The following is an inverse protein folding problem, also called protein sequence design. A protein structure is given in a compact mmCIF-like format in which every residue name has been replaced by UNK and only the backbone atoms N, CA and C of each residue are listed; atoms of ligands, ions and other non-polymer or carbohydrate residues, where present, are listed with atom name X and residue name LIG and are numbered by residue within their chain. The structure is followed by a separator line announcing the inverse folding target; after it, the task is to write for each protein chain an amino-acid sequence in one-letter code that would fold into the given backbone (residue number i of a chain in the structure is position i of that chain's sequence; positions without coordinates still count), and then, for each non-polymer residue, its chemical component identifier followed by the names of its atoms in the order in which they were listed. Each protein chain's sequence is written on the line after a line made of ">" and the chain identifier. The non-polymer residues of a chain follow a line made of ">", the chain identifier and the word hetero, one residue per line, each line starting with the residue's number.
data_IF_699503529587
#
_entry.id   IF_699503529587
#
_cell.length_a   1.000
_cell.length_b   1.000
_cell.length_c   1.000
_cell.angle_alpha   90.00
_cell.angle_beta   90.00
_cell.angle_gamma   90.00
#
_symmetry.space_group_name_H-M   'P 1'
#
loop_
_entity.id
_entity.type
_entity.pdbx_description
1 polymer ?
#
# COMPACT_ATOMS: atom_id res chain seq x y z
N UNK A 1 3.68 -32.52 9.63
CA UNK A 1 3.60 -31.75 10.80
C UNK A 1 2.85 -30.16 10.41
N UNK A 2 1.58 -29.76 10.61
CA UNK A 2 0.37 -29.07 10.18
C UNK A 2 0.68 -27.84 10.87
N UNK A 3 1.88 -26.58 10.54
CA UNK A 3 1.96 -25.26 10.81
C UNK A 3 0.64 -25.05 11.23
N UNK A 4 0.25 -23.83 11.44
CA UNK A 4 -1.35 -23.27 11.56
C UNK A 4 -1.07 -22.34 10.92
N UNK A 5 -2.28 -22.38 9.99
CA UNK A 5 -2.75 -21.91 8.94
C UNK A 5 -2.53 -20.48 8.98
N UNK A 6 -1.69 -19.79 8.32
CA UNK A 6 -0.93 -18.18 8.69
C UNK A 6 -1.65 -17.46 8.30
N UNK A 7 -3.04 -16.68 8.51
CA UNK A 7 -3.99 -16.24 7.69
C UNK A 7 -3.37 -14.55 7.98
N UNK A 8 -3.72 -13.73 6.82
CA UNK A 8 -3.19 -12.28 6.86
C UNK A 8 -1.35 -12.37 6.70
N UNK A 9 -1.14 -12.98 5.36
CA UNK A 9 0.24 -12.72 4.86
C UNK A 9 0.19 -12.32 3.32
N UNK A 10 1.49 -11.89 3.10
CA UNK A 10 1.41 -11.18 1.59
C UNK A 10 2.45 -11.88 0.37
N UNK A 11 3.23 -11.69 -0.73
CA UNK A 11 3.63 -12.18 -1.47
C UNK A 11 4.07 -10.66 -2.21
N UNK A 12 5.23 -10.35 -1.97
CA UNK A 12 5.47 -8.99 -2.17
C UNK A 12 6.50 -8.99 -3.99
N UNK A 13 6.10 -8.30 -4.74
CA UNK A 13 6.72 -7.83 -5.86
C UNK A 13 8.39 -7.17 -5.42
N UNK A 14 8.97 -8.05 -6.73
CA UNK A 14 10.26 -8.07 -6.69
C UNK A 14 10.74 -6.53 -7.36
N UNK A 15 10.22 -6.25 -8.25
CA UNK A 15 10.16 -4.19 -7.96
C UNK A 15 10.07 -3.35 -7.26
N UNK A 16 9.54 -4.02 -5.91
CA UNK A 16 9.50 -2.95 -4.70
C UNK A 16 10.59 -3.28 -4.25
N UNK A 17 11.23 -4.30 -3.82
CA UNK A 17 12.80 -4.25 -3.32
C UNK A 17 13.76 -3.72 -4.16
N UNK A 18 13.64 -3.34 -5.21
CA UNK A 18 14.49 -2.98 -6.28
C UNK A 18 14.44 -1.20 -6.10
N UNK A 19 13.23 -0.89 -6.24
CA UNK A 19 12.97 0.84 -6.25
C UNK A 19 13.15 0.96 -4.45
N UNK A 20 13.07 0.30 -3.65
CA UNK A 20 13.73 0.68 -2.25
C UNK A 20 15.34 0.69 -2.20
N UNK A 21 15.60 -0.54 -2.83
CA UNK A 21 16.87 -0.69 -2.74
C UNK A 21 18.08 0.36 -3.30
N UNK A 22 17.36 1.08 -4.20
CA UNK A 22 17.50 2.46 -4.86
C UNK A 22 17.49 3.58 -4.23
N UNK A 23 16.62 3.67 -3.97
CA UNK A 23 16.23 4.77 -2.37
C UNK A 23 17.01 5.10 -1.65
N UNK A 24 16.81 3.94 -1.07
CA UNK A 24 18.42 3.90 0.27
C UNK A 24 19.83 4.03 -0.20
N UNK A 25 20.36 3.46 -1.59
CA UNK A 25 21.42 3.70 -2.05
C UNK A 25 21.84 4.66 -2.45
N UNK A 26 20.54 5.53 -3.51
CA UNK A 26 20.97 6.63 -3.92
C UNK A 26 20.43 8.06 -4.08
N UNK A 27 19.04 7.66 -2.92
CA UNK A 27 17.79 8.43 -3.12
C UNK A 27 16.79 8.54 -4.06
N UNK A 28 16.11 9.28 -4.28
CA UNK A 28 15.12 9.78 -5.16
C UNK A 28 15.96 9.88 -6.95
N UNK A 29 14.92 8.97 -7.11
CA UNK A 29 15.06 9.00 -8.74
C UNK A 29 14.07 9.73 -9.33
N UNK A 30 14.46 11.36 -9.82
CA UNK A 30 13.67 11.92 -10.49
C UNK A 30 13.34 11.61 -11.77
N UNK A 31 14.12 10.40 -12.61
CA UNK A 31 13.70 10.04 -14.01
C UNK A 31 12.11 9.66 -14.33
N UNK A 32 12.05 9.51 -15.48
CA UNK A 32 10.55 9.18 -15.78
C UNK A 32 10.61 7.76 -15.90
N UNK A 33 9.77 6.35 -15.16
CA UNK A 33 9.04 5.56 -15.40
C UNK A 33 7.88 6.09 -16.11
N UNK A 34 7.42 3.89 -16.90
CA UNK A 34 5.89 4.53 -17.59
C UNK A 34 4.81 3.08 -16.42
N UNK A 35 4.28 3.95 -16.75
CA UNK A 35 2.98 2.76 -16.36
C UNK A 35 1.70 2.66 -17.53
N UNK A 36 1.34 1.17 -17.68
CA UNK A 36 -0.01 0.97 -18.96
C UNK A 36 -1.03 2.20 -18.64
N UNK A 37 -1.72 2.23 -19.55
CA UNK A 37 -2.89 2.78 -19.50
C UNK A 37 -3.89 1.95 -20.27
N UNK A 38 -4.97 1.67 -20.47
CA UNK A 38 -5.33 0.89 -20.95
C UNK A 38 -6.70 1.92 -21.83
N UNK A 39 -6.76 2.10 -23.26
CA UNK A 39 -7.73 2.41 -24.21
C UNK A 39 -8.79 1.61 -24.45
N UNK A 40 -9.52 1.12 -23.76
CA UNK A 40 -10.63 0.25 -23.93
C UNK A 40 -11.74 0.97 -25.51
N UNK A 41 -11.23 2.12 -25.55
CA UNK A 41 -12.29 2.76 -26.94
C UNK A 41 -11.76 2.11 -28.37
N UNK A 42 -9.99 2.55 -28.15
CA UNK A 42 -9.43 2.27 -29.56
C UNK A 42 -8.97 0.44 -29.58
N UNK A 43 -9.34 -0.08 -28.37
CA UNK A 43 -8.96 -1.65 -28.16
C UNK A 43 -7.42 -1.60 -27.86
N UNK A 44 -6.74 -0.70 -27.05
CA UNK A 44 -5.46 -0.31 -27.06
C UNK A 44 -5.02 0.04 -25.95
N UNK A 45 -3.30 0.04 -26.12
CA UNK A 45 -2.96 0.96 -24.64
C UNK A 45 -1.42 2.02 -24.88
N UNK A 46 -1.35 2.82 -24.18
CA UNK A 46 -0.40 3.80 -24.25
C UNK A 46 0.43 3.70 -23.16
N UNK A 47 1.85 4.27 -22.82
CA UNK A 47 2.40 4.51 -21.86
C UNK A 47 1.94 5.90 -21.16
N UNK A 48 1.97 5.91 -20.06
CA UNK A 48 2.31 7.42 -19.55
C UNK A 48 3.03 7.52 -18.38
N UNK A 49 3.96 8.57 -18.62
CA UNK A 49 5.00 9.11 -18.03
C UNK A 49 4.63 9.44 -16.38
N UNK A 50 5.08 8.98 -15.48
CA UNK A 50 5.16 8.97 -13.89
C UNK A 50 6.30 9.47 -13.18
N UNK A 51 7.15 9.97 -12.51
CA UNK A 51 8.11 9.99 -11.92
C UNK A 51 8.68 8.90 -10.66
N UNK A 52 10.00 8.28 -10.99
CA UNK A 52 10.46 6.94 -10.09
C UNK A 52 10.36 7.69 -8.74
N UNK A 53 11.02 8.70 -8.59
CA UNK A 53 10.43 9.17 -7.04
C UNK A 53 8.97 8.73 -6.31
N UNK A 54 8.16 8.80 -6.87
CA UNK A 54 7.14 8.76 -6.64
C UNK A 54 6.58 7.01 -6.44
N UNK A 55 6.88 6.43 -7.31
CA UNK A 55 6.93 4.85 -7.44
C UNK A 55 7.69 4.52 -5.96
N UNK A 56 8.91 5.26 -5.95
CA UNK A 56 9.94 5.22 -4.58
C UNK A 56 9.01 5.25 -3.63
N UNK A 57 8.63 6.38 -3.06
CA UNK A 57 7.56 6.96 -2.60
C UNK A 57 6.57 5.75 -1.23
N UNK A 58 6.03 5.60 -3.06
CA UNK A 58 4.86 4.64 -2.69
C UNK A 58 5.09 3.46 -2.39
N UNK A 59 6.17 2.70 -2.67
CA UNK A 59 7.15 1.41 -2.46
C UNK A 59 7.05 1.77 -0.97
N UNK A 60 8.10 2.55 -0.46
CA UNK A 60 8.32 2.59 0.98
C UNK A 60 6.90 2.88 1.63
N UNK A 61 6.03 3.38 1.55
CA UNK A 61 4.52 3.14 1.99
C UNK A 61 3.92 2.25 2.33
N UNK A 62 4.13 1.84 1.37
CA UNK A 62 3.53 -0.21 1.10
C UNK A 62 4.50 -1.04 2.15
N UNK A 63 5.91 -0.49 2.34
CA UNK A 63 6.36 -1.44 3.33
C UNK A 63 5.91 -1.23 4.76
N UNK A 64 5.86 0.39 4.51
CA UNK A 64 5.54 0.36 6.32
C UNK A 64 4.31 -0.22 6.93
N UNK A 65 2.94 -0.34 5.57
CA UNK A 65 2.19 -0.53 6.22
C UNK A 65 2.15 -2.44 6.69
N UNK A 66 2.74 -2.99 5.54
CA UNK A 66 3.06 -4.28 5.62
C UNK A 66 4.37 -4.62 6.31
N UNK A 67 4.92 -4.44 7.18
CA UNK A 67 5.73 -4.26 8.48
C UNK A 67 4.93 -4.45 9.12
N UNK A 68 3.87 -3.84 9.66
CA UNK A 68 3.18 -3.54 10.85
C UNK A 68 1.63 -4.78 10.96
N UNK A 69 1.63 -4.53 9.57
CA UNK A 69 -0.24 -5.39 9.58
C UNK A 69 -0.11 -6.44 9.34
N UNK A 70 0.83 -7.67 8.53
CA UNK A 70 1.16 -8.62 7.86
C UNK A 70 1.37 -9.49 8.52
N UNK A 71 1.31 -10.83 9.18
CA UNK A 71 2.08 -11.76 9.68
C UNK A 71 3.13 -12.28 9.52
N UNK A 72 3.39 -12.67 8.04
CA UNK A 72 4.37 -12.99 7.06
C UNK A 72 4.17 -11.89 6.04
N UNK A 73 5.07 -11.99 5.42
CA UNK A 73 5.57 -11.49 3.90
C UNK A 73 6.49 -12.32 3.22
N UNK A 74 5.94 -13.25 2.21
CA UNK A 74 6.75 -13.74 1.58
C UNK A 74 7.42 -13.33 0.48
N UNK A 75 8.37 -13.37 -0.77
CA UNK A 75 9.18 -12.90 -1.75
C UNK A 75 9.93 -13.49 -2.24
N UNK A 76 10.45 -13.66 -3.70
CA UNK A 76 11.34 -14.32 -4.32
C UNK A 76 12.51 -14.47 -3.92
N UNK A 77 13.12 -15.58 -3.01
CA UNK A 77 14.73 -15.85 -3.02
C UNK A 77 15.76 -15.16 -3.37
N UNK A 78 15.43 -15.63 -4.96
CA UNK A 78 15.73 -14.44 -6.39
C UNK A 78 16.31 -13.41 -6.37
N UNK A 79 15.64 -12.55 -5.67
CA UNK A 79 15.47 -10.94 -5.71
C UNK A 79 16.08 -10.99 -4.18
N UNK A 80 16.89 -11.72 -3.73
CA UNK A 80 17.02 -11.38 -2.12
C UNK A 80 18.37 -10.51 -1.56
N UNK A 81 19.12 -10.91 -3.06
CA UNK A 81 19.94 -9.53 -2.69
C UNK A 81 20.18 -8.14 -2.54
N UNK A 82 18.89 -7.25 -3.37
CA UNK A 82 18.78 -6.37 -3.12
C UNK A 82 18.41 -5.62 -1.77
N UNK A 83 17.84 -6.30 -0.74
CA UNK A 83 17.18 -6.29 0.35
C UNK A 83 18.11 -7.22 1.46
N UNK A 84 19.44 -7.63 0.89
CA UNK A 84 19.94 -8.26 2.12
C UNK A 84 21.16 -7.05 2.41
N UNK A 85 20.94 -6.15 1.39
CA UNK A 85 21.83 -4.98 1.95
C UNK A 85 21.14 -3.85 3.20
N UNK A 86 20.31 -4.13 2.89
CA UNK A 86 19.55 -3.29 4.23
C UNK A 86 19.80 -4.64 5.62
N UNK A 87 20.58 -4.07 6.27
CA UNK A 87 21.04 -5.01 7.79
C UNK A 87 20.28 -5.39 8.39
N UNK A 88 19.36 -4.25 8.85
CA UNK A 88 17.54 -4.46 9.71
C UNK A 88 16.77 -5.09 9.03
N UNK A 89 16.78 -5.07 7.83
CA UNK A 89 15.46 -6.03 6.78
C UNK A 89 16.30 -7.64 6.52
N UNK A 90 17.53 -7.57 6.80
CA UNK A 90 18.50 -9.16 6.61
C UNK A 90 17.48 -9.54 8.14
N UNK A 91 18.03 -8.94 9.05
CA UNK A 91 17.69 -10.01 10.63
C UNK A 91 16.30 -10.18 10.71
N UNK A 92 15.39 -9.85 9.97
CA UNK A 92 13.84 -10.67 9.56
C UNK A 92 13.32 -11.39 8.22
N UNK A 93 14.58 -11.99 7.80
CA UNK A 93 14.65 -13.20 7.41
C UNK A 93 14.26 -14.24 8.18
N UNK A 94 13.36 -15.18 7.73
CA UNK A 94 13.08 -16.67 8.14
C UNK A 94 11.98 -16.24 9.04
N UNK A 95 11.76 -14.96 9.64
CA UNK A 95 10.51 -14.55 10.67
C UNK A 95 9.44 -14.00 10.37
N UNK A 96 9.73 -12.98 9.80
CA UNK A 96 8.66 -11.86 9.31
C UNK A 96 8.93 -12.17 7.92
N UNK A 97 9.78 -11.33 7.21
CA UNK A 97 10.36 -11.69 5.91
C UNK A 97 10.53 -13.46 5.07
N UNK A 98 9.89 -14.24 4.43
CA UNK A 98 9.82 -15.19 4.25
C UNK A 98 10.35 -15.42 2.62
N UNK A 99 11.85 -15.72 2.66
CA UNK A 99 12.12 -16.06 1.17
C UNK A 99 11.34 -17.69 0.85
N UNK A 100 10.81 -17.43 -0.51
CA UNK A 100 10.41 -18.41 -1.40
C UNK A 100 11.17 -18.55 -2.20
N UNK A 101 11.52 -20.07 -2.70
CA UNK A 101 12.01 -20.47 -4.45
C UNK A 101 10.76 -21.12 -5.00
N UNK A 102 10.44 -20.36 -5.78
CA UNK A 102 8.95 -20.91 -6.41
C UNK A 102 9.68 -20.91 -8.04
N UNK A 103 9.71 -22.48 -8.16
CA UNK A 103 10.23 -22.36 -9.77
C UNK A 103 9.11 -21.82 -11.03
N UNK A 104 9.62 -21.03 -11.71
CA UNK A 104 9.08 -20.17 -13.17
C UNK A 104 8.08 -20.98 -13.41
N UNK A 105 8.47 -22.40 -13.55
CA UNK A 105 7.87 -23.32 -14.64
C UNK A 105 6.91 -24.36 -13.87
N UNK A 106 7.11 -24.03 -12.61
CA UNK A 106 5.83 -24.93 -11.41
C UNK A 106 4.49 -24.75 -12.45
N UNK A 107 3.98 -25.79 -12.54
CA UNK A 107 2.54 -25.97 -13.47
C UNK A 107 1.06 -25.07 -13.15
N UNK A 108 1.03 -25.64 -11.28
CA UNK A 108 0.18 -24.61 -10.90
C UNK A 108 0.46 -23.25 -11.11
N UNK A 109 1.84 -22.56 -11.21
CA UNK A 109 2.25 -21.30 -10.90
C UNK A 109 1.28 -20.85 -12.20
N UNK A 110 2.08 -21.72 -13.20
CA UNK A 110 1.71 -21.32 -14.68
C UNK A 110 0.58 -21.45 -14.93
N UNK A 111 -0.80 -21.94 -14.62
CA UNK A 111 -2.11 -22.09 -14.47
C UNK A 111 -2.60 -21.06 -14.34
N UNK A 112 -2.03 -20.56 -12.95
CA UNK A 112 -2.81 -19.32 -12.86
C UNK A 112 -1.97 -18.06 -13.04
N UNK A 113 -1.17 -18.15 -13.69
CA UNK A 113 -0.51 -17.42 -14.46
C UNK A 113 -1.24 -16.62 -16.02
N UNK A 114 -1.49 -17.79 -16.08
CA UNK A 114 -1.95 -17.96 -17.82
C UNK A 114 -3.65 -17.30 -17.69
N UNK A 115 -4.17 -17.75 -16.89
CA UNK A 115 -5.90 -17.39 -16.12
C UNK A 115 -5.34 -15.85 -16.10
N UNK A 116 -4.63 -15.58 -15.19
CA UNK A 116 -4.20 -14.03 -14.86
C UNK A 116 -4.23 -12.98 -16.21
N UNK A 117 -3.13 -13.59 -17.17
CA UNK A 117 -3.16 -13.32 -18.35
C UNK A 117 -3.80 -12.70 -19.11
N UNK A 118 -5.28 -13.81 -19.01
CA UNK A 118 -6.26 -13.50 -20.05
C UNK A 118 -7.51 -12.40 -19.46
N UNK A 119 -7.27 -12.09 -17.84
CA UNK A 119 -8.03 -11.12 -17.18
C UNK A 119 -6.85 -10.00 -17.80
N UNK A 120 -5.81 -9.96 -17.63
CA UNK A 120 -4.62 -8.91 -17.79
C UNK A 120 -4.75 -7.98 -19.07
N UNK A 121 -4.97 -8.80 -20.23
CA UNK A 121 -5.12 -8.59 -21.38
C UNK A 121 -5.99 -8.02 -21.86
N UNK A 122 -6.59 -7.24 -21.55
CA UNK A 122 -8.21 -6.39 -22.03
C UNK A 122 -8.90 -5.88 -22.89
N UNK A 123 -7.13 -5.96 -24.31
CA UNK A 123 -7.37 -5.13 -25.76
C UNK A 123 -7.04 -6.13 -26.10
N UNK A 124 -7.62 -6.18 -27.51
CA UNK A 124 -6.50 -6.90 -28.85
C UNK A 124 -5.15 -6.97 -28.72
N UNK A 125 -4.52 -5.40 -28.90
CA UNK A 125 -3.37 -5.10 -28.91
C UNK A 125 -2.48 -5.97 -27.65
N UNK A 126 -3.05 -5.39 -26.84
CA UNK A 126 -2.05 -6.58 -25.22
C UNK A 126 -2.21 -8.01 -25.63
N UNK A 127 -3.07 -8.59 -26.05
CA UNK A 127 -3.21 -10.14 -26.56
C UNK A 127 -2.01 -10.18 -27.36
N UNK A 128 -1.75 -9.35 -28.60
CA UNK A 128 -0.87 -9.65 -29.80
C UNK A 128 0.27 -9.66 -29.29
N UNK A 129 0.35 -8.34 -28.14
CA UNK A 129 1.50 -8.14 -27.85
C UNK A 129 2.48 -9.21 -26.87
N UNK A 130 1.58 -10.03 -26.16
CA UNK A 130 1.90 -10.70 -25.10
C UNK A 130 1.62 -12.04 -25.85
N UNK A 131 1.43 -12.65 -27.23
CA UNK A 131 1.89 -13.40 -28.02
C UNK A 131 2.80 -13.29 -28.84
N UNK A 132 3.22 -12.26 -29.07
CA UNK A 132 4.75 -12.09 -29.95
C UNK A 132 5.56 -12.04 -28.66
N UNK A 133 5.54 -11.22 -27.61
CA UNK A 133 6.42 -11.44 -26.15
C UNK A 133 6.68 -13.43 -26.03
N UNK A 134 5.72 -14.10 -25.86
CA UNK A 134 5.72 -14.99 -25.84
C UNK A 134 6.16 -16.41 -27.17
N UNK A 135 6.58 -15.37 -28.70
CA UNK A 135 6.51 -16.52 -29.37
C UNK A 135 8.57 -15.88 -29.37
N UNK A 136 8.51 -14.87 -29.36
CA UNK A 136 10.03 -14.32 -29.28
C UNK A 136 10.91 -14.87 -28.26
N UNK A 137 10.23 -14.65 -27.40
CA UNK A 137 11.14 -15.65 -25.91
C UNK A 137 11.54 -17.02 -26.23
N UNK A 138 10.16 -17.55 -27.05
CA UNK A 138 10.78 -19.08 -27.15
C UNK A 138 11.74 -19.59 -28.25
N UNK A 139 11.69 -19.04 -29.47
CA UNK A 139 12.83 -18.61 -30.37
C UNK A 139 14.08 -18.11 -30.40
N UNK A 140 13.95 -16.87 -29.78
CA UNK A 140 15.20 -16.03 -29.83
C UNK A 140 15.95 -15.46 -28.35
N UNK A 141 14.70 -16.19 -27.29
CA UNK A 141 15.14 -15.46 -25.70
C UNK A 141 15.10 -14.14 -25.58
N UNK A 142 14.84 -13.24 -26.29
CA UNK A 142 14.44 -12.11 -26.58
C UNK A 142 12.59 -11.46 -26.47
N UNK A 143 12.15 -10.64 -26.02
CA UNK A 143 10.59 -10.15 -25.96
C UNK A 143 10.73 -8.96 -26.37
N UNK A 144 9.93 -9.01 -27.64
CA UNK A 144 10.28 -7.75 -29.15
C UNK A 144 9.54 -6.44 -27.97
N UNK A 145 8.59 -6.46 -27.09
CA UNK A 145 7.58 -5.70 -26.05
C UNK A 145 8.44 -6.14 -25.03
N UNK A 146 8.94 -5.49 -24.55
CA UNK A 146 10.06 -6.07 -23.11
C UNK A 146 9.87 -5.43 -21.85
N UNK A 147 9.53 -4.14 -22.12
CA UNK A 147 8.53 -3.38 -21.10
C UNK A 147 7.34 -3.76 -20.86
N UNK A 148 6.15 -4.00 -21.50
CA UNK A 148 4.86 -4.80 -21.18
C UNK A 148 5.14 -6.07 -20.83
N UNK A 149 6.27 -6.75 -21.52
CA UNK A 149 6.28 -8.17 -20.45
C UNK A 149 6.37 -8.45 -19.62
N UNK A 150 7.13 -7.54 -18.93
CA UNK A 150 8.12 -7.22 -17.56
C UNK A 150 6.76 -6.56 -16.42
N UNK A 151 6.04 -5.95 -17.06
CA UNK A 151 4.20 -5.43 -16.66
C UNK A 151 3.83 -6.19 -16.43
N UNK A 152 2.80 -6.96 -17.73
CA UNK A 152 2.06 -7.38 -17.94
C UNK A 152 2.13 -8.99 -17.87
N UNK A 153 3.25 -9.59 -17.56
CA UNK A 153 3.68 -10.95 -17.95
C UNK A 153 4.29 -11.22 -15.87
N UNK A 154 5.26 -10.14 -15.50
CA UNK A 154 5.56 -10.13 -14.64
C UNK A 154 4.54 -10.14 -13.63
N UNK A 155 3.25 -8.72 -13.88
CA UNK A 155 2.12 -9.62 -12.93
C UNK A 155 1.40 -10.54 -12.88
N UNK A 156 1.20 -11.21 -13.64
CA UNK A 156 0.33 -12.29 -13.66
C UNK A 156 1.66 -13.25 -13.12
N UNK A 157 2.96 -13.36 -13.31
CA UNK A 157 3.97 -14.40 -12.71
C UNK A 157 3.52 -14.15 -11.26
N UNK A 158 4.11 -12.87 -10.75
CA UNK A 158 3.81 -12.80 -9.14
C UNK A 158 2.31 -12.65 -8.42
N UNK A 159 1.33 -12.69 -9.34
CA UNK A 159 -0.14 -13.07 -8.99
C UNK A 159 -0.23 -14.94 -8.95
N UNK A 160 0.49 -15.48 -9.88
CA UNK A 160 0.48 -17.13 -9.95
C UNK A 160 1.39 -17.80 -8.52
N UNK A 161 2.39 -16.58 -7.88
CA UNK A 161 3.30 -17.37 -7.32
C UNK A 161 2.63 -16.62 -5.70
N UNK A 162 1.73 -15.88 -5.72
CA UNK A 162 1.31 -15.49 -4.21
C UNK A 162 -0.26 -16.34 -4.71
N UNK A 163 -0.68 -16.84 -5.28
CA UNK A 163 -2.38 -17.45 -5.56
C UNK A 163 -1.99 -19.15 -4.91
N UNK A 164 -0.50 -19.13 -5.63
CA UNK A 164 0.10 -20.68 -4.97
C UNK A 164 0.73 -21.01 -3.32
N UNK A 165 1.19 -19.78 -3.08
CA UNK A 165 0.86 -19.66 -1.35
C UNK A 165 -0.20 -19.44 -0.63
N UNK A 166 -1.08 -19.20 -1.18
CA UNK A 166 -2.42 -18.30 -0.31
C UNK A 166 -2.09 -17.62 0.27
N UNK A 167 -1.32 -16.13 -0.23
CA UNK A 167 -0.90 -15.07 0.25
C UNK A 167 -1.47 -13.85 -0.40
N UNK A 168 -1.72 -12.75 -0.17
CA UNK A 168 -1.97 -11.34 -1.34
C UNK A 168 -1.03 -10.81 -1.77
N UNK A 169 -1.28 -11.32 -3.27
CA UNK A 169 -0.38 -9.76 -3.84
C UNK A 169 -0.39 -8.20 -3.89
N UNK A 170 1.06 -8.16 -3.51
CA UNK A 170 1.22 -6.80 -3.08
C UNK A 170 2.04 -6.27 -4.09
N UNK A 171 1.13 -6.13 -5.27
CA UNK A 171 1.98 -5.44 -6.69
C UNK A 171 3.14 -3.92 -6.21
N UNK A 172 3.98 -3.97 -7.39
CA UNK A 172 4.85 -2.76 -7.35
C UNK A 172 3.77 -1.59 -7.76
N UNK A 173 3.91 -0.21 -7.60
CA UNK A 173 3.01 0.40 -7.91
C UNK A 173 2.94 0.82 -8.92
N UNK A 174 3.60 0.44 -10.09
CA UNK A 174 3.20 0.13 -11.92
C UNK A 174 2.83 -0.53 -12.21
N UNK A 175 2.68 -1.99 -11.66
CA UNK A 175 1.88 -3.24 -11.35
C UNK A 175 0.40 -3.04 -10.87
N UNK A 176 0.78 -2.27 -9.58
CA UNK A 176 -0.97 -1.84 -9.08
C UNK A 176 -1.77 -0.73 -10.18
N UNK A 177 -0.89 -0.36 -10.70
CA UNK A 177 -1.83 1.06 -11.72
C UNK A 177 -2.34 -0.29 -12.95
N UNK A 178 -1.75 -0.90 -13.45
CA UNK A 178 -1.73 -2.42 -14.58
C UNK A 178 -3.46 -3.11 -13.97
N UNK A 179 -3.51 -3.61 -12.21
CA UNK A 179 -4.46 -3.90 -12.06
C UNK A 179 -5.58 -3.33 -11.77
N UNK A 180 -5.41 -1.85 -11.41
CA UNK A 180 -6.81 -0.85 -11.81
C UNK A 180 -7.21 -1.00 -13.20
N UNK A 181 -6.72 -0.30 -14.40
CA UNK A 181 -6.76 -0.36 -15.57
C UNK A 181 -7.62 -1.48 -16.46
N UNK A 182 -6.97 -2.50 -15.84
CA UNK A 182 -7.67 -3.37 -16.20
C UNK A 182 -9.30 -3.95 -15.43
N UNK A 183 -9.65 -3.46 -14.44
CA UNK A 183 -10.10 -4.02 -13.23
C UNK A 183 -10.42 -5.54 -13.05
N UNK A 184 -8.94 -5.60 -12.68
CA UNK A 184 -8.43 -7.14 -12.35
C UNK A 184 -9.22 -7.49 -11.06
N UNK A 185 -10.05 -7.88 -10.54
CA UNK A 185 -10.71 -8.57 -9.76
C UNK A 185 -9.99 -10.30 -9.12
N UNK A 186 -9.59 -9.89 -8.07
CA UNK A 186 -8.75 -10.88 -7.60
C UNK A 186 -9.53 -11.79 -7.46
N UNK A 187 -8.87 -12.96 -7.27
CA UNK A 187 -9.34 -14.24 -6.92
C UNK A 187 -8.79 -14.16 -4.97
N UNK A 188 -10.04 -14.31 -3.88
CA UNK A 188 -9.46 -14.21 -2.63
C UNK A 188 -9.54 -12.87 -2.67
N UNK A 189 -10.38 -12.75 -1.35
CA UNK A 189 -10.49 -11.47 -0.04
C UNK A 189 -9.32 -11.36 0.60
N UNK A 190 -8.68 -10.35 0.99
CA UNK A 190 -7.70 -9.70 1.89
C UNK A 190 -8.21 -8.76 2.91
N UNK A 191 -8.83 -9.22 4.09
CA UNK A 191 -8.82 -8.55 5.16
C UNK A 191 -7.72 -7.21 5.24
N UNK A 192 -6.72 -7.46 5.19
CA UNK A 192 -5.47 -6.65 5.21
C UNK A 192 -5.87 -5.58 4.73
N UNK A 193 -5.66 -5.86 2.86
CA UNK A 193 -6.16 -4.38 2.00
C UNK A 193 -7.60 -3.72 2.48
N UNK A 194 -8.45 -4.62 2.56
CA UNK A 194 -9.54 -3.97 2.88
C UNK A 194 -9.83 -3.10 3.84
N UNK A 195 -9.28 -3.69 5.24
CA UNK A 195 -9.25 -3.06 6.99
C UNK A 195 -8.31 -1.53 6.27
N UNK A 196 -7.33 -1.80 5.52
CA UNK A 196 -6.64 -0.32 5.25
C UNK A 196 -7.29 0.81 4.38
N UNK A 197 -8.04 0.06 3.52
CA UNK A 197 -8.74 0.81 2.47
C UNK A 197 -9.99 1.70 3.10
N UNK A 198 -10.60 1.05 4.47
CA UNK A 198 -11.24 1.27 5.03
C UNK A 198 -11.28 2.22 5.76
N UNK A 199 -9.69 2.28 6.89
CA UNK A 199 -9.45 2.92 7.34
C UNK A 199 -9.48 4.43 6.70
N UNK A 200 -8.06 4.53 5.13
CA UNK A 200 -8.34 5.77 4.93
C UNK A 200 -9.63 6.33 4.20
N UNK A 201 -10.59 5.59 3.78
CA UNK A 201 -11.47 6.27 3.58
C UNK A 201 -12.24 6.96 4.73
N UNK A 202 -12.69 6.35 5.44
CA UNK A 202 -12.85 7.10 6.59
C UNK A 202 -12.39 8.13 7.29
N UNK A 203 -10.55 8.05 7.13
CA UNK A 203 -10.10 9.63 7.18
C UNK A 203 -9.98 10.79 6.62
N UNK A 204 -10.38 10.18 4.88
CA UNK A 204 -10.90 11.01 4.01
C UNK A 204 -12.48 11.99 4.29
N UNK A 205 -13.21 10.71 4.88
CA UNK A 205 -14.72 11.30 5.19
C UNK A 205 -13.97 12.36 6.36
N UNK A 206 -13.73 12.04 7.26
CA UNK A 206 -13.56 12.90 8.52
C UNK A 206 -13.35 14.00 8.39
N UNK A 207 -11.87 13.73 7.93
CA UNK A 207 -11.40 15.35 7.52
C UNK A 207 -11.73 16.60 6.38
N UNK A 208 -12.13 15.66 5.55
CA UNK A 208 -13.16 16.49 4.30
C UNK A 208 -14.07 17.10 5.61
N UNK A 209 -14.90 16.63 6.32
CA UNK A 209 -15.88 16.80 7.34
C UNK A 209 -15.56 18.22 8.22
N UNK A 210 -14.16 18.35 8.28
CA UNK A 210 -13.58 19.03 9.40
C UNK A 210 -13.10 20.55 8.20
N UNK A 211 -12.86 20.22 7.00
CA UNK A 211 -12.81 21.69 6.30
C UNK A 211 -13.91 22.13 6.37
N UNK A 212 -13.40 23.83 6.42
CA UNK A 212 -14.31 24.83 6.74
C UNK A 212 -15.25 25.00 5.28
N UNK A 213 -16.57 25.15 4.64
CA UNK A 213 -17.46 25.94 3.53
C UNK A 213 -16.48 26.92 3.41
N UNK A 214 -16.20 26.42 1.73
CA UNK A 214 -15.36 27.44 0.94
C UNK A 214 -14.35 27.62 0.77
N UNK A 215 -13.13 26.38 1.74
CA UNK A 215 -12.00 26.03 1.63
C UNK A 215 -11.68 25.16 0.62
N UNK A 216 -12.93 24.59 -0.20
CA UNK A 216 -12.76 23.23 -0.55
C UNK A 216 -11.73 23.00 -1.64
N UNK A 217 -10.76 24.32 -2.19
CA UNK A 217 -9.76 24.20 -3.14
C UNK A 217 -8.04 23.53 -2.26
N UNK A 218 -8.62 23.19 -1.28
CA UNK A 218 -7.28 22.70 -0.70
C UNK A 218 -7.67 20.72 -0.72
N UNK A 219 -7.85 19.93 -1.06
CA UNK A 219 -7.84 19.02 -1.20
C UNK A 219 -6.24 18.44 -0.28
N UNK A 220 -6.14 18.68 1.15
CA UNK A 220 -5.29 18.22 1.78
C UNK A 220 -4.38 16.95 1.79
N UNK A 221 -3.47 16.65 1.54
CA UNK A 221 -2.36 15.65 1.91
C UNK A 221 -3.24 14.78 2.75
N UNK A 222 -3.50 13.80 2.65
CA UNK A 222 -3.90 12.61 3.90
C UNK A 222 -2.89 11.30 3.41
N UNK A 223 -2.02 11.17 4.06
CA UNK A 223 -0.99 9.64 3.80
C UNK A 223 -1.82 8.85 4.98
N UNK A 224 -1.40 7.18 4.49
CA UNK A 224 -1.40 6.48 5.67
C UNK A 224 -1.48 6.68 6.93
N UNK A 225 -2.10 6.03 7.61
CA UNK A 225 -1.94 6.75 8.80
C UNK A 225 -1.01 5.82 10.14
N UNK A 226 -0.39 4.83 9.54
CA UNK A 226 0.71 4.06 9.95
C UNK A 226 2.02 4.78 9.36
N UNK A 227 1.89 4.82 8.50
CA UNK A 227 3.49 5.77 7.36
C UNK A 227 3.18 7.03 8.14
N UNK A 228 2.51 7.96 8.37
CA UNK A 228 2.32 9.30 9.22
C UNK A 228 2.91 9.28 10.30
N UNK A 229 2.17 7.89 11.32
CA UNK A 229 3.22 8.11 12.57
C UNK A 229 4.45 7.42 12.76
N UNK A 230 5.38 6.11 11.36
CA UNK A 230 6.21 6.04 11.68
C UNK A 230 7.05 7.01 11.31
N UNK A 231 6.98 7.76 10.56
CA UNK A 231 7.79 9.03 10.16
C UNK A 231 7.56 10.29 10.93
N UNK A 232 6.70 10.01 11.32
CA UNK A 232 6.75 11.29 13.17
C UNK A 232 7.47 10.80 13.89
N UNK A 233 7.76 9.33 14.35
CA UNK A 233 8.32 9.03 14.97
C UNK A 233 9.17 8.42 14.92
N UNK A 234 10.63 8.42 13.70
CA UNK A 234 11.38 8.36 13.25
C UNK A 234 12.13 9.50 12.95
N UNK A 235 13.44 9.87 13.27
CA UNK A 235 14.15 11.19 13.09
C UNK A 235 15.24 11.05 11.95
N UNK A 236 15.36 10.31 10.88
CA UNK A 236 15.59 9.94 9.77
C UNK A 236 15.58 8.62 8.70
N UNK A 237 16.12 8.33 7.65
CA UNK A 237 14.96 7.49 6.74
C UNK A 237 15.75 5.89 7.32
N UNK A 238 17.30 5.64 8.15
CA UNK A 238 17.33 4.65 8.37
C UNK A 238 16.48 4.09 9.93
N UNK A 239 15.92 5.30 10.72
CA UNK A 239 15.19 4.81 11.68
C UNK A 239 13.65 4.27 11.22
N UNK A 240 13.48 4.54 9.63
CA UNK A 240 11.70 4.01 9.63
C UNK A 240 11.53 2.71 9.46
N UNK A 241 12.35 1.78 9.78
CA UNK A 241 12.12 0.21 9.61
C UNK A 241 12.26 -0.18 10.95
N UNK A 242 12.82 0.50 11.96
CA UNK A 242 12.72 0.45 13.52
C UNK A 242 11.64 0.73 13.85
N UNK A 243 11.33 1.91 13.57
CA UNK A 243 9.83 2.97 13.77
C UNK A 243 8.56 1.64 13.74
N UNK A 244 8.99 1.49 12.03
CA UNK A 244 7.87 0.30 11.72
C UNK A 244 7.59 -0.93 12.87
N UNK A 245 8.41 -1.41 12.99
CA UNK A 245 8.72 -2.85 14.10
C UNK A 245 8.16 -2.13 15.75
N UNK A 246 8.22 -1.51 16.02
CA UNK A 246 8.09 -0.67 17.23
C UNK A 246 6.42 -0.41 17.19
N UNK A 247 5.92 -0.42 15.58
CA UNK A 247 4.29 -0.07 15.55
C UNK A 247 4.20 -1.28 15.54
N UNK A 248 4.70 -2.39 14.66
CA UNK A 248 4.34 -3.43 14.48
C UNK A 248 3.87 -4.66 15.91
N UNK A 249 4.75 -4.02 17.07
CA UNK A 249 4.26 -4.37 18.38
C UNK A 249 2.87 -3.70 18.91
N UNK A 250 2.97 -2.42 19.36
CA UNK A 250 1.92 -1.18 19.09
C UNK A 250 0.46 -1.74 19.04
N UNK A 251 0.90 -2.01 17.63
CA UNK A 251 -0.42 -2.57 16.86
C UNK A 251 -0.89 -3.89 16.47
N UNK A 252 -0.20 -4.89 16.89
CA UNK A 252 -0.19 -6.28 17.29
C UNK A 252 -2.04 -7.14 17.59
N UNK A 253 -2.65 -5.93 18.16
CA UNK A 253 -4.24 -6.43 18.58
C UNK A 253 -4.71 -6.15 16.74
N UNK A 254 -4.28 -4.95 16.26
CA UNK A 254 -5.17 -4.84 15.20
C UNK A 254 -4.75 -5.96 14.21
N UNK A 255 -3.63 -6.11 14.30
CA UNK A 255 -3.26 -7.32 13.52
C UNK A 255 -3.65 -8.81 13.46
N UNK A 256 -3.52 -9.14 14.83
CA UNK A 256 -4.47 -10.30 15.20
C UNK A 256 -5.36 -10.17 15.01
N UNK A 257 -6.65 -9.45 15.07
CA UNK A 257 -7.72 -9.06 15.02
C UNK A 257 -8.48 -8.96 13.18
N UNK A 258 -7.31 -8.92 12.40
CA UNK A 258 -7.31 -8.67 10.63
C UNK A 258 -7.16 -9.95 10.20
N UNK A 259 -6.28 -11.29 11.21
CA UNK A 259 -5.82 -12.37 11.20
C UNK A 259 -7.32 -13.07 11.34
N UNK A 260 -7.76 -12.56 12.11
CA UNK A 260 -8.97 -13.51 13.10
C UNK A 260 -10.32 -13.21 11.73
N UNK A 261 -10.25 -11.96 11.30
CA UNK A 261 -11.19 -11.64 10.12
C UNK A 261 -11.02 -12.55 8.46
N UNK A 262 -10.05 -12.17 8.51
CA UNK A 262 -9.27 -13.29 7.46
C UNK A 262 -9.39 -14.48 7.51
N UNK A 263 -9.58 -15.36 8.66
CA UNK A 263 -9.42 -16.83 8.64
C UNK A 263 -11.39 -17.30 9.16
N UNK A 264 -12.20 -15.64 9.48
CA UNK A 264 -13.42 -16.17 9.28
C UNK A 264 -14.09 -15.77 7.84
N UNK A 265 -13.61 -14.97 7.23
CA UNK A 265 -13.93 -15.42 6.17
C UNK A 265 -13.68 -16.60 4.86
N UNK A 266 -12.40 -16.95 5.15
CA UNK A 266 -11.68 -18.35 4.87
C UNK A 266 -12.30 -19.70 4.75
N UNK A 267 -13.17 -19.37 6.45
CA UNK A 267 -13.61 -20.68 6.65
C UNK A 267 -15.23 -20.29 6.51
N UNK A 268 -15.51 -19.33 5.43
CA UNK A 268 -17.38 -19.28 5.75
C UNK A 268 -17.93 -19.28 6.64
N UNK A 269 -17.32 -18.63 7.63
CA UNK A 269 -18.06 -18.56 9.25
C UNK A 269 -18.61 -16.71 9.22
N UNK A 270 -19.98 -16.89 8.67
CA UNK A 270 -20.95 -15.73 8.45
C UNK A 270 -21.04 -15.11 9.62
N UNK A 271 -21.65 -15.45 10.97
CA UNK A 271 -21.94 -15.10 12.18
C UNK A 271 -20.21 -14.25 12.79
N UNK A 272 -19.10 -14.89 12.42
CA UNK A 272 -17.67 -13.84 12.88
C UNK A 272 -17.63 -13.19 11.81
N UNK A 273 -18.31 -13.38 10.58
CA UNK A 273 -17.94 -12.17 9.62
C UNK A 273 -18.70 -11.12 9.96
N UNK A 274 -20.01 -11.19 10.49
CA UNK A 274 -20.91 -10.30 11.02
C UNK A 274 -20.35 -9.16 11.82
N UNK A 275 -19.68 -10.36 13.17
CA UNK A 275 -19.06 -9.25 14.33
C UNK A 275 -18.27 -8.47 13.72
N UNK A 276 -17.34 -8.64 13.36
CA UNK A 276 -16.09 -8.10 12.56
C UNK A 276 -16.53 -6.71 11.37
N UNK A 277 -17.64 -6.83 10.55
CA UNK A 277 -18.33 -5.57 9.66
C UNK A 277 -19.07 -4.40 11.54
N UNK A 278 -19.67 -5.41 12.17
CA UNK A 278 -20.47 -4.54 12.93
C UNK A 278 -19.25 -4.09 14.01
N UNK A 279 -18.10 -4.50 14.04
CA UNK A 279 -17.07 -3.58 14.72
C UNK A 279 -16.81 -2.16 13.83
N UNK A 280 -16.46 -2.20 12.56
CA UNK A 280 -16.32 -1.25 11.81
C UNK A 280 -17.48 -0.24 12.06
N UNK A 281 -18.43 -0.75 11.43
CA UNK A 281 -20.09 0.24 11.67
C UNK A 281 -20.13 0.86 13.02
N UNK A 282 -19.55 0.45 13.89
CA UNK A 282 -19.56 1.06 15.30
C UNK A 282 -18.34 1.80 15.53
N UNK A 283 -17.55 1.59 14.98
CA UNK A 283 -16.11 2.63 14.71
C UNK A 283 -16.97 3.81 13.81
N UNK A 284 -17.13 3.48 12.78
CA UNK A 284 -17.90 4.70 11.79
C UNK A 284 -18.76 5.77 12.80
N UNK A 285 -19.85 4.99 13.58
CA UNK A 285 -20.90 5.65 13.92
C UNK A 285 -20.29 6.29 14.76
N UNK A 286 -19.52 6.16 15.41
CA UNK A 286 -18.71 7.16 16.76
C UNK A 286 -17.80 8.21 15.99
N UNK A 287 -17.40 8.20 14.60
CA UNK A 287 -16.58 9.06 13.83
C UNK A 287 -17.88 10.02 13.32
N UNK A 288 -19.17 9.65 13.52
CA UNK A 288 -20.23 10.43 12.84
C UNK A 288 -20.51 11.08 13.79
N UNK A 289 -20.66 11.15 14.77
CA UNK A 289 -21.42 11.24 16.12
C UNK A 289 -20.08 12.16 16.57
N UNK A 290 -19.14 12.02 16.26
CA UNK A 290 -18.05 13.09 16.62
C UNK A 290 -18.47 14.32 15.64
N UNK A 291 -18.84 14.22 14.37
CA UNK A 291 -18.31 15.14 13.49
C UNK A 291 -19.70 15.79 13.54
N UNK A 292 -20.74 15.47 14.11
CA UNK A 292 -22.32 15.92 15.14
C UNK A 292 -22.52 16.76 16.15
N UNK A 293 -21.55 16.77 16.80
CA UNK A 293 -21.34 17.27 18.09
C UNK A 293 -20.35 18.86 17.52
N UNK A 294 -21.17 19.74 19.19
CA UNK A 294 -20.78 20.90 19.32
C UNK A 294 -19.54 20.76 20.52
N UNK A 295 -18.50 19.53 20.35
CA UNK A 295 -17.42 19.38 20.74
C UNK A 295 -16.04 19.94 19.94
N UNK A 296 -15.94 20.76 19.00
CA UNK A 296 -14.67 21.37 18.14
C UNK A 296 -14.40 22.27 19.03
N UNK A 297 -13.48 22.16 20.03
CA UNK A 297 -12.61 23.07 20.89
C UNK A 297 -12.04 23.99 20.19
N UNK A 298 -11.78 25.09 21.25
CA UNK A 298 -10.86 26.11 20.72
C UNK A 298 -9.51 25.45 21.12
N UNK A 299 -8.29 26.05 20.07
CA UNK A 299 -6.91 26.01 20.47
C UNK A 299 -6.16 26.03 19.38
N UNK A 300 -5.74 27.63 19.67
CA UNK A 300 -4.64 28.44 18.73
C UNK A 300 -2.99 27.71 18.91
N UNK A 301 -3.16 27.41 17.57
CA UNK A 301 -1.09 27.17 17.09
C UNK A 301 -1.02 28.15 16.34
N UNK A 302 0.17 29.42 17.15
CA UNK A 302 0.42 30.45 16.57
C UNK A 302 1.93 29.90 16.30
N UNK A 303 1.93 30.70 15.31
CA UNK A 303 3.47 31.33 14.54
C UNK A 303 3.53 32.54 13.89
N UNK A 304 4.32 33.50 14.31
CA UNK A 304 4.28 34.85 13.96
C UNK A 304 3.37 35.86 13.00
N UNK A 305 2.79 36.89 13.89
CA UNK A 305 2.16 38.00 13.71
C UNK A 305 0.50 37.75 12.46
N UNK A 306 0.31 36.56 12.57
CA UNK A 306 -1.19 36.47 12.69
C UNK A 306 -1.91 35.10 12.79
N UNK A 307 -2.50 35.63 14.03
CA UNK A 307 -2.72 34.18 14.79
C UNK A 307 -4.61 33.77 14.10
N UNK A 308 -4.64 33.16 13.20
CA UNK A 308 -5.62 32.37 12.63
C UNK A 308 -6.34 31.54 13.64
N UNK A 309 -7.31 31.40 14.52
CA UNK A 309 -8.51 30.90 15.13
C UNK A 309 -8.65 29.26 13.77
N UNK A 310 -7.64 28.10 13.79
CA UNK A 310 -8.80 26.93 13.19
C UNK A 310 -9.35 26.16 14.60
N UNK A 311 -10.06 26.16 14.11
CA UNK A 311 -10.67 25.28 15.00
C UNK A 311 -10.30 23.61 14.83
N UNK A 312 -9.11 23.01 16.00
CA UNK A 312 -8.66 21.79 15.59
C UNK A 312 -9.59 20.89 16.32
N UNK A 313 -10.39 19.96 16.55
CA UNK A 313 -11.18 19.39 16.89
C UNK A 313 -10.15 18.67 18.19
N UNK A 314 -11.13 18.73 19.52
CA UNK A 314 -10.37 18.42 20.61
C UNK A 314 -11.10 16.76 20.46
N UNK A 315 -10.10 15.80 19.99
CA UNK A 315 -10.72 14.33 20.02
C UNK A 315 -10.90 13.87 20.99
N UNK A 316 -11.83 13.05 21.05
CA UNK A 316 -12.73 12.83 22.15
C UNK A 316 -11.65 11.92 23.32
N UNK A 317 -12.55 12.03 24.54
CA UNK A 317 -11.48 10.82 25.52
C UNK A 317 -11.48 9.65 25.08
N UNK A 318 -10.71 8.76 24.03
CA UNK A 318 -10.27 7.52 23.80
C UNK A 318 -10.11 6.28 25.17
N UNK A 319 -10.23 7.01 26.32
CA UNK A 319 -9.83 6.11 27.47
C UNK A 319 -11.64 5.76 27.61
N UNK A 320 -12.95 6.37 26.75
CA UNK A 320 -14.17 5.80 26.58
C UNK A 320 -14.24 4.26 25.58
N UNK A 321 -13.27 3.86 24.84
CA UNK A 321 -13.47 3.22 24.08
C UNK A 321 -12.48 1.84 24.56
N UNK A 322 -13.03 0.34 24.23
CA UNK A 322 -12.43 -0.69 24.69
C UNK A 322 -12.09 -1.64 23.57
N UNK A 323 -10.93 -1.88 23.74
CA UNK A 323 -10.29 -3.47 22.86
C UNK A 323 -10.36 -2.37 21.03
N UNK A 324 -10.51 -3.96 20.48
CA UNK A 324 -10.02 -3.46 19.20
C UNK A 324 -10.74 -1.70 18.74
N UNK A 325 -12.64 -1.84 18.69
CA UNK A 325 -12.88 0.00 18.54
C UNK A 325 -12.10 0.64 18.70
N UNK A 326 -11.21 0.55 19.86
CA UNK A 326 -10.10 1.66 20.94
C UNK A 326 -9.12 2.20 19.61
N UNK A 327 -8.68 0.73 19.50
CA UNK A 327 -7.26 0.82 18.79
C UNK A 327 -7.16 1.67 17.08
N UNK A 328 -8.60 1.01 16.45
CA UNK A 328 -8.91 1.72 15.22
C UNK A 328 -9.33 3.27 15.40
N UNK A 329 -10.06 3.52 16.40
CA UNK A 329 -10.34 4.85 16.87
C UNK A 329 -9.11 5.58 17.06
N UNK A 330 -8.25 4.98 17.65
CA UNK A 330 -7.15 6.03 17.62
C UNK A 330 -5.92 6.05 16.01
N UNK A 331 -6.17 5.16 15.20
CA UNK A 331 -5.40 5.05 14.07
C UNK A 331 -5.94 5.82 13.22
N UNK A 332 -7.28 5.86 13.22
CA UNK A 332 -8.04 7.23 12.62
C UNK A 332 -7.83 8.59 12.38
N UNK A 333 -7.58 8.34 14.20
CA UNK A 333 -7.33 10.05 14.60
C UNK A 333 -6.23 10.48 14.59
N UNK A 334 -5.01 9.57 13.82
CA UNK A 334 -3.71 9.95 13.66
C UNK A 334 -3.72 11.11 12.72
N UNK A 335 -2.69 11.95 12.61
CA UNK A 335 -2.89 13.21 11.69
C UNK A 335 -2.48 13.04 10.35
N UNK A 336 -2.85 13.76 9.70
CA UNK A 336 -2.69 14.19 8.13
C UNK A 336 -1.66 13.85 7.74
N UNK A 337 -0.40 14.05 8.16
CA UNK A 337 0.70 13.61 7.59
C UNK A 337 1.65 15.13 6.36
N UNK A 338 0.97 15.96 6.42
CA UNK A 338 1.91 16.91 5.80
C UNK A 338 3.19 16.93 6.54
N UNK A 339 3.61 17.21 7.53
CA UNK A 339 4.76 17.23 8.65
C UNK A 339 5.65 15.87 8.25
N UNK A 340 4.83 15.10 7.75
CA UNK A 340 5.64 13.45 7.68
C UNK A 340 5.90 13.37 6.79
N UNK A 341 5.40 13.88 5.65
CA UNK A 341 6.19 14.07 4.26
C UNK A 341 7.44 15.09 4.02
N UNK A 342 7.14 16.24 4.17
CA UNK A 342 7.68 16.97 4.35
C UNK A 342 9.26 16.64 5.19
N UNK A 343 9.08 15.66 5.96
CA UNK A 343 10.73 15.49 7.03
C UNK A 343 10.99 14.11 5.81
N UNK A 344 10.34 13.39 5.35
CA UNK A 344 10.81 12.14 4.49
C UNK A 344 11.31 13.11 3.28
N UNK A 345 10.69 14.22 2.59
CA UNK A 345 11.73 14.49 1.21
C UNK A 345 12.80 15.17 1.90
N UNK A 346 13.21 16.12 3.53
CA UNK A 346 13.90 16.55 3.89
C UNK A 346 15.45 15.60 3.99
N UNK A 347 14.68 14.31 4.41
CA UNK A 347 15.40 13.44 4.72
C UNK A 347 16.41 12.17 3.33
N UNK A 348 15.86 12.84 2.08
CA UNK A 348 15.93 12.62 1.01
C UNK A 348 16.78 13.67 0.00
N UNK A 349 17.05 14.45 1.04
CA UNK A 349 17.31 15.40 0.12
C UNK A 349 17.22 16.62 -0.91
N UNK A 350 15.60 15.93 -0.61
CA UNK A 350 14.18 17.11 -1.65
C UNK A 350 13.90 18.21 -1.65
N UNK A 351 14.99 19.07 -2.10
CA UNK A 351 15.07 20.88 -1.54
C UNK A 351 13.94 21.32 -2.52
N UNK A 352 14.08 21.15 -3.97
CA UNK A 352 13.95 21.55 -4.79
C UNK A 352 12.11 22.15 -5.00
N UNK A 353 11.95 23.26 -4.97
CA UNK A 353 10.52 23.34 -5.04
C UNK A 353 9.54 22.59 -6.07
N UNK A 354 9.75 22.53 -7.12
CA UNK A 354 9.25 21.51 -8.51
C UNK A 354 9.66 19.88 -7.85
N UNK A 355 10.54 19.83 -7.55
CA UNK A 355 10.31 18.05 -7.52
C UNK A 355 9.17 17.85 -5.56
N UNK A 356 9.34 18.96 -5.02
CA UNK A 356 8.32 18.76 -3.81
C UNK A 356 6.78 18.53 -4.09
N UNK A 357 6.21 19.42 -5.23
CA UNK A 357 5.34 20.08 -5.88
C UNK A 357 4.89 18.60 -6.29
N UNK A 358 5.85 18.56 -7.31
CA UNK A 358 5.52 17.12 -8.30
C UNK A 358 4.97 15.82 -7.54
N UNK A 359 5.93 15.45 -5.82
CA UNK A 359 5.82 14.58 -5.04
C UNK A 359 4.52 14.84 -3.98
N UNK A 360 4.14 16.25 -3.97
CA UNK A 360 2.90 16.41 -3.17
C UNK A 360 1.81 16.62 -4.40
N UNK A 361 1.64 16.91 -5.63
CA UNK A 361 0.56 16.40 -6.51
C UNK A 361 0.25 15.06 -6.46
N UNK A 362 1.09 14.55 -6.80
CA UNK A 362 1.20 12.81 -6.93
C UNK A 362 0.42 12.36 -5.99
N UNK A 363 0.58 12.80 -4.51
CA UNK A 363 -0.15 12.33 -3.30
C UNK A 363 -1.69 13.10 -2.41
N UNK A 364 -1.64 14.24 -3.48
CA UNK A 364 -2.78 14.78 -3.41
C UNK A 364 -4.11 14.32 -4.45
N UNK A 365 -4.81 13.34 -2.99
CA UNK A 365 -5.97 12.95 -3.87
C UNK A 365 -6.09 12.35 -5.08
N UNK A 366 -5.55 11.51 -6.06
CA UNK A 366 -5.85 10.81 -7.19
C UNK A 366 -7.41 10.46 -6.89
N UNK A 367 -7.93 11.01 -7.52
CA UNK A 367 -9.84 10.63 -7.37
C UNK A 367 -10.25 9.62 -7.94
#
# INVERSE_FOLDING_TARGET
>A
MNDPVIHNSSFWDNWTFESLSRLHSEGLDFSNSKRLRVDRNENTYHWEEISEACVQIESLFSLVNELVLREKIFYDSKFSEGWKSFERLNSLDGTLLVPVDIPTFNPIVAASRNQALELLCVTDTMRQHQKENLIGYQETRKSPHEHFGQVVWGTAGNFGRSSFLGAHYVPHPIRSFLLEETGFLKPGVDMGTDVQEWVNEERVKLFAGLTPLGKMHSFELILPPLVAEVLESSSNLSEVLDASLELRQKYKKIREWIGEYQAAIENEDPASVSNFKKTLELVSKDLETMRKGNELGDTSVGISFLSFKLPTPKLPDIRRFWGIRSALNKLLLNRKGEKALTRLLSWLDCEGEREVELIKDHFHSQK
#
